data_IF_321989433526
#
_entry.id   IF_321989433526
#
_cell.length_a   1.000
_cell.length_b   1.000
_cell.length_c   1.000
_cell.angle_alpha   90.00
_cell.angle_beta   90.00
_cell.angle_gamma   90.00
#
_symmetry.space_group_name_H-M   'P 1'
#
loop_
_entity.id
_entity.type
_entity.pdbx_description
1 polymer ?
#
# COMPACT_ATOMS: atom_id res chain seq x y z
N UNK A 1 49.20 -20.14 5.21
CA UNK A 1 49.88 -19.19 3.89
C UNK A 1 49.47 -17.68 3.98
N UNK A 2 50.57 -17.15 4.68
CA UNK A 2 51.72 -16.45 4.12
C UNK A 2 51.26 -15.58 3.13
N UNK A 3 51.31 -14.46 3.03
CA UNK A 3 51.54 -13.06 2.15
C UNK A 3 51.96 -11.94 2.43
N UNK A 4 53.58 -11.70 3.29
CA UNK A 4 54.77 -10.95 2.44
C UNK A 4 54.08 -9.21 2.63
N UNK A 5 55.15 -8.93 3.35
CA UNK A 5 55.91 -7.65 2.96
C UNK A 5 56.27 -7.11 1.46
N UNK A 6 56.40 -6.25 0.98
CA UNK A 6 57.94 -5.40 1.40
C UNK A 6 58.07 -4.13 1.62
N UNK A 7 58.28 -3.00 2.15
CA UNK A 7 59.89 -3.02 2.30
C UNK A 7 60.86 -1.78 2.01
N UNK A 8 61.35 -1.12 2.83
CA UNK A 8 63.00 -0.77 2.34
C UNK A 8 62.63 0.99 2.48
N UNK A 9 63.04 1.69 3.57
CA UNK A 9 64.04 2.66 3.54
C UNK A 9 65.00 3.90 2.94
N UNK A 10 65.10 5.31 3.84
CA UNK A 10 65.79 5.69 3.25
C UNK A 10 65.63 6.81 2.94
N UNK A 11 66.31 7.97 2.91
CA UNK A 11 66.06 9.42 2.52
C UNK A 11 65.65 10.89 4.03
N UNK A 12 65.94 11.02 4.72
CA UNK A 12 66.84 12.76 4.87
C UNK A 12 65.51 13.51 5.39
N UNK A 13 65.95 14.22 6.05
CA UNK A 13 65.51 15.95 6.53
C UNK A 13 63.97 15.78 7.16
N UNK A 14 63.60 16.45 8.19
CA UNK A 14 63.08 17.46 8.95
C UNK A 14 62.24 16.74 10.19
N UNK A 15 62.42 17.29 11.13
CA UNK A 15 61.65 17.59 12.43
C UNK A 15 60.48 17.72 12.18
N UNK A 16 59.38 17.11 13.34
CA UNK A 16 59.23 17.63 14.07
C UNK A 16 58.38 16.63 15.43
N UNK A 17 58.73 17.11 16.43
CA UNK A 17 57.89 16.59 17.68
C UNK A 17 56.93 15.50 18.18
N UNK A 18 57.75 14.74 18.81
CA UNK A 18 57.33 14.06 20.08
C UNK A 18 56.99 14.62 21.30
N UNK A 19 56.21 14.67 22.07
CA UNK A 19 55.61 15.24 23.16
C UNK A 19 56.26 14.21 24.47
N UNK A 20 56.76 14.42 25.16
CA UNK A 20 57.07 14.13 26.88
C UNK A 20 58.05 13.50 26.61
N UNK A 21 58.96 13.46 26.90
CA UNK A 21 60.55 12.94 27.08
C UNK A 21 61.20 14.02 27.93
N UNK A 22 61.31 13.48 29.20
CA UNK A 22 62.02 13.69 30.65
C UNK A 22 63.44 13.63 30.61
N UNK A 23 64.40 14.61 30.86
CA UNK A 23 65.86 14.49 31.21
C UNK A 23 66.40 15.67 31.74
N UNK A 24 67.36 15.36 32.46
CA UNK A 24 67.86 16.29 34.09
C UNK A 24 68.91 17.29 33.37
N UNK A 25 69.28 18.50 33.75
CA UNK A 25 70.27 19.25 34.17
C UNK A 25 70.45 20.66 34.31
N UNK A 26 70.13 21.38 35.17
CA UNK A 26 71.50 22.53 35.20
C UNK A 26 70.62 23.76 34.79
N UNK A 27 70.72 24.28 36.40
CA UNK A 27 71.49 25.78 36.37
C UNK A 27 70.97 27.08 35.84
N UNK A 28 70.33 27.79 35.95
CA UNK A 28 70.47 29.70 36.41
C UNK A 28 69.30 29.99 36.32
N UNK A 29 69.27 30.56 37.38
CA UNK A 29 68.18 31.50 38.02
C UNK A 29 67.32 32.60 37.46
N UNK A 30 66.49 33.20 37.84
CA UNK A 30 65.84 34.27 37.48
C UNK A 30 63.72 34.51 37.61
N UNK A 31 63.52 35.21 39.11
CA UNK A 31 62.47 36.04 39.22
C UNK A 31 61.37 35.61 38.56
N UNK A 32 60.34 35.14 39.94
CA UNK A 32 59.34 35.72 39.86
C UNK A 32 58.10 36.25 39.14
N UNK A 33 57.28 35.29 38.96
CA UNK A 33 56.05 35.68 38.18
C UNK A 33 54.78 34.15 38.46
N UNK A 34 54.42 34.30 39.36
CA UNK A 34 53.11 33.72 39.76
C UNK A 34 51.61 33.98 39.60
N UNK A 35 50.59 33.43 38.70
CA UNK A 35 49.35 34.21 38.18
C UNK A 35 49.07 35.20 39.76
N UNK A 36 48.50 36.18 39.63
CA UNK A 36 47.88 36.58 40.90
C UNK A 36 46.52 35.46 42.05
N UNK A 37 47.18 35.88 42.79
CA UNK A 37 46.59 34.79 44.08
C UNK A 37 45.11 35.20 43.86
N UNK A 38 44.00 34.68 43.77
CA UNK A 38 42.73 34.52 43.75
C UNK A 38 41.96 35.06 45.23
N UNK A 39 42.74 34.80 46.81
CA UNK A 39 43.06 35.82 47.41
C UNK A 39 43.20 36.85 47.98
N UNK A 40 43.95 37.46 46.65
CA UNK A 40 43.74 39.17 47.03
C UNK A 40 42.54 39.75 46.63
N UNK A 41 41.78 39.57 45.54
CA UNK A 41 40.94 39.28 45.07
C UNK A 41 39.56 39.19 46.17
N UNK A 42 39.75 38.21 46.63
CA UNK A 42 38.55 37.87 47.35
C UNK A 42 38.95 39.05 48.72
N UNK A 43 39.95 39.24 49.21
CA UNK A 43 39.82 39.75 50.21
C UNK A 43 39.77 42.04 50.07
N UNK A 44 40.13 42.50 48.63
CA UNK A 44 39.46 43.63 48.05
C UNK A 44 38.41 43.51 48.12
N UNK A 45 37.29 42.27 47.74
CA UNK A 45 36.19 42.99 48.01
C UNK A 45 35.61 42.91 49.54
N UNK A 46 36.12 42.32 50.12
CA UNK A 46 35.35 42.04 51.46
C UNK A 46 35.29 43.61 52.20
N UNK A 47 36.53 44.18 51.62
CA UNK A 47 37.78 45.38 52.38
C UNK A 47 36.23 46.52 51.54
N UNK A 48 35.82 46.52 50.07
CA UNK A 48 34.96 47.44 49.76
C UNK A 48 33.37 47.06 50.17
N UNK A 49 33.28 45.86 50.58
CA UNK A 49 31.61 45.58 51.48
C UNK A 49 31.57 45.95 52.69
N UNK A 50 32.79 45.97 53.66
CA UNK A 50 33.06 46.32 54.79
C UNK A 50 32.91 48.22 55.10
N UNK A 51 32.80 48.95 54.30
CA UNK A 51 32.92 50.18 54.12
C UNK A 51 31.64 51.08 54.54
N UNK A 52 30.25 50.41 54.74
CA UNK A 52 29.10 51.25 54.80
C UNK A 52 28.37 50.86 56.47
N UNK A 53 28.71 49.09 56.73
CA UNK A 53 28.28 48.91 57.86
C UNK A 53 29.44 49.15 59.25
N UNK A 54 28.98 49.94 60.05
CA UNK A 54 29.48 51.18 60.85
C UNK A 54 30.15 50.70 62.72
N UNK A 55 31.15 50.86 62.54
CA UNK A 55 31.35 51.59 63.63
C UNK A 55 31.93 50.55 65.12
N UNK A 56 33.10 50.48 65.48
CA UNK A 56 33.71 50.02 67.05
C UNK A 56 33.93 48.89 67.46
N UNK A 57 35.44 48.49 66.83
CA UNK A 57 36.32 48.20 68.21
C UNK A 57 36.11 47.28 68.61
N UNK A 58 36.71 46.18 67.95
CA UNK A 58 37.93 45.17 68.78
C UNK A 58 37.75 44.01 68.71
N UNK A 59 39.23 42.90 68.67
CA UNK A 59 39.55 41.81 68.95
C UNK A 59 38.99 40.41 68.15
N UNK A 60 39.86 40.14 67.37
CA UNK A 60 39.59 39.17 66.39
C UNK A 60 39.32 37.86 66.79
N UNK A 61 38.60 36.49 65.74
CA UNK A 61 37.66 36.06 66.13
C UNK A 61 38.58 34.84 66.89
N UNK A 62 38.65 34.64 68.05
CA UNK A 62 38.72 33.32 69.09
C UNK A 62 37.69 32.38 68.60
N UNK A 63 37.62 31.74 68.23
CA UNK A 63 36.83 30.52 68.45
C UNK A 63 36.80 29.88 69.62
N UNK A 64 35.38 30.29 70.82
CA UNK A 64 35.50 30.51 71.94
C UNK A 64 34.16 30.84 72.45
N UNK A 65 33.17 30.34 73.22
CA UNK A 65 32.20 30.27 73.76
C UNK A 65 31.12 31.63 73.94
N UNK A 66 30.12 31.42 73.27
CA UNK A 66 29.20 32.46 73.28
C UNK A 66 27.70 31.74 72.97
N UNK A 67 26.55 30.65 73.32
CA UNK A 67 25.99 29.73 72.99
C UNK A 67 24.63 30.12 71.85
N UNK A 68 24.56 31.13 71.47
CA UNK A 68 23.48 31.46 70.86
C UNK A 68 23.37 32.53 69.74
N UNK A 69 24.32 33.69 69.76
CA UNK A 69 24.30 34.60 68.56
C UNK A 69 25.02 33.96 67.36
N UNK A 70 26.30 33.40 67.29
CA UNK A 70 27.23 32.57 66.45
C UNK A 70 26.16 31.97 65.75
N UNK A 71 25.81 30.80 65.81
CA UNK A 71 24.94 30.01 65.86
C UNK A 71 23.45 30.23 65.24
N UNK A 72 23.00 31.34 65.76
CA UNK A 72 22.29 32.31 64.79
C UNK A 72 22.07 32.73 63.41
N UNK A 73 23.40 33.36 63.33
CA UNK A 73 23.98 33.90 62.14
C UNK A 73 24.35 32.10 61.43
N UNK A 74 24.76 31.59 61.45
CA UNK A 74 24.93 30.26 60.61
C UNK A 74 23.78 29.55 60.48
N UNK A 75 22.60 29.48 61.24
CA UNK A 75 21.40 28.85 61.39
C UNK A 75 21.10 29.42 60.44
N UNK A 76 21.00 30.92 59.92
CA UNK A 76 20.50 32.15 59.14
C UNK A 76 21.00 31.84 57.87
N UNK A 77 22.18 31.84 57.53
CA UNK A 77 22.69 31.26 56.57
C UNK A 77 22.85 30.13 56.02
N UNK A 78 22.18 29.03 56.84
CA UNK A 78 22.12 27.50 56.36
C UNK A 78 20.65 27.61 55.52
N UNK A 79 19.54 28.17 56.09
CA UNK A 79 18.25 28.54 56.20
C UNK A 79 18.24 29.36 54.78
N UNK A 80 18.92 30.03 54.40
CA UNK A 80 18.83 30.79 52.84
C UNK A 80 19.55 30.01 51.92
N UNK A 81 20.69 29.22 52.17
CA UNK A 81 20.94 28.59 51.72
C UNK A 81 19.90 27.64 50.69
N UNK A 82 19.54 26.68 51.84
CA UNK A 82 18.06 25.42 52.02
C UNK A 82 17.31 25.99 51.12
N UNK A 83 17.16 27.63 51.14
CA UNK A 83 16.03 28.05 50.67
C UNK A 83 16.30 28.16 48.94
N UNK A 84 16.86 29.10 48.58
CA UNK A 84 17.53 29.23 47.34
C UNK A 84 18.17 27.89 46.72
N UNK A 85 18.44 27.06 47.14
CA UNK A 85 18.79 25.26 46.67
C UNK A 85 17.60 25.01 46.08
N UNK A 86 16.43 25.34 47.12
CA UNK A 86 15.24 24.36 46.73
C UNK A 86 14.51 25.05 45.29
N UNK A 87 14.49 26.15 44.97
CA UNK A 87 14.43 26.39 43.23
C UNK A 87 15.00 25.13 42.60
N UNK A 88 14.39 24.47 41.36
CA UNK A 88 14.07 24.30 40.07
C UNK A 88 13.25 24.01 39.03
N UNK A 89 13.43 23.90 37.99
CA UNK A 89 12.85 24.11 36.73
C UNK A 89 12.34 22.26 35.99
N UNK A 90 11.01 22.50 36.10
CA UNK A 90 10.74 21.45 35.09
C UNK A 90 10.24 22.28 33.35
N UNK A 91 10.81 21.01 32.80
CA UNK A 91 10.78 21.91 30.84
C UNK A 91 9.56 21.60 30.88
N UNK A 92 8.75 22.55 29.65
CA UNK A 92 7.68 22.37 29.07
C UNK A 92 6.88 21.40 28.76
N UNK A 93 7.40 20.34 28.39
CA UNK A 93 7.13 18.95 27.73
C UNK A 93 6.87 17.97 29.23
N UNK A 94 7.24 18.23 30.06
CA UNK A 94 7.36 17.35 31.50
C UNK A 94 6.44 18.26 32.55
N UNK A 95 6.09 17.04 33.89
CA UNK A 95 5.30 16.90 34.49
C UNK A 95 6.13 16.45 35.80
N UNK A 96 6.39 17.51 37.19
CA UNK A 96 6.82 16.51 38.09
C UNK A 96 5.68 16.13 39.58
N UNK A 97 6.50 14.83 39.39
CA UNK A 97 5.32 14.18 40.36
C UNK A 97 5.89 14.65 41.61
N UNK A 98 5.52 15.07 42.69
CA UNK A 98 6.29 15.15 44.28
C UNK A 98 5.68 14.62 45.04
N UNK A 99 6.81 13.65 45.38
CA UNK A 99 6.31 13.13 46.43
C UNK A 99 7.26 13.79 47.69
N UNK A 100 6.27 14.17 48.89
CA UNK A 100 6.53 14.73 50.49
C UNK A 100 6.64 13.12 51.67
N UNK A 101 8.16 12.85 52.05
CA UNK A 101 8.27 12.04 52.92
C UNK A 101 7.81 10.37 52.11
N UNK A 102 7.74 9.95 50.93
CA UNK A 102 7.50 9.31 50.13
C UNK A 102 6.02 9.07 49.72
N UNK A 103 5.22 10.14 50.06
CA UNK A 103 3.66 10.22 50.42
C UNK A 103 3.46 11.24 49.20
N UNK A 104 2.50 10.65 47.94
CA UNK A 104 1.72 11.70 46.87
C UNK A 104 1.61 12.77 47.70
N UNK A 105 1.69 14.29 46.97
CA UNK A 105 1.69 15.07 47.58
C UNK A 105 0.90 15.70 46.58
N UNK A 106 1.63 16.42 45.14
CA UNK A 106 1.23 16.92 43.74
C UNK A 106 2.00 16.60 43.42
N UNK A 107 1.23 17.30 41.31
CA UNK A 107 1.79 17.14 40.34
C UNK A 107 1.69 18.42 39.98
N UNK A 108 2.97 18.92 39.33
CA UNK A 108 3.42 20.62 39.36
C UNK A 108 3.83 21.12 37.48
N UNK A 109 3.16 21.85 37.86
CA UNK A 109 3.58 22.25 35.98
C UNK A 109 4.79 22.78 35.85
N UNK A 110 4.76 22.91 34.35
CA UNK A 110 5.94 23.52 34.20
C UNK A 110 6.43 24.91 34.69
N UNK A 111 7.93 25.23 34.51
CA UNK A 111 8.53 26.46 35.15
C UNK A 111 8.93 26.38 36.58
N UNK A 112 9.44 27.36 37.02
CA UNK A 112 9.79 27.63 38.42
C UNK A 112 9.51 27.38 38.93
N UNK A 113 9.74 25.83 40.26
CA UNK A 113 9.16 25.51 41.17
C UNK A 113 10.11 25.73 42.12
N UNK A 114 9.84 25.60 43.86
CA UNK A 114 10.35 25.50 44.59
C UNK A 114 9.81 24.39 45.68
N UNK A 115 10.65 23.70 45.90
CA UNK A 115 10.70 22.20 47.02
C UNK A 115 11.98 22.23 47.87
N UNK A 116 11.33 21.99 49.48
CA UNK A 116 12.01 21.69 50.42
C UNK A 116 13.07 20.68 50.03
N UNK A 117 14.45 21.04 49.77
CA UNK A 117 15.57 19.93 49.30
C UNK A 117 15.34 18.73 50.90
N UNK A 118 15.08 17.54 50.98
CA UNK A 118 15.16 16.18 51.61
C UNK A 118 14.49 15.90 52.45
N UNK A 119 12.75 16.86 51.91
CA UNK A 119 11.51 16.69 52.54
C UNK A 119 10.80 16.10 51.12
N UNK A 120 10.68 16.75 50.24
CA UNK A 120 10.14 16.36 48.48
C UNK A 120 10.72 15.90 47.79
N UNK A 121 10.95 14.66 46.99
CA UNK A 121 11.56 14.12 45.82
C UNK A 121 10.75 14.35 44.34
N UNK A 122 11.40 14.82 43.88
CA UNK A 122 10.49 15.55 42.26
C UNK A 122 11.21 14.99 41.44
N UNK A 123 10.49 13.62 40.18
CA UNK A 123 10.54 13.10 39.50
C UNK A 123 9.71 13.55 38.46
N UNK A 124 10.59 14.01 37.30
CA UNK A 124 10.24 14.29 35.95
C UNK A 124 9.18 13.35 34.81
N UNK A 125 8.28 13.40 34.20
CA UNK A 125 7.73 12.81 33.38
C UNK A 125 7.57 14.02 31.93
N UNK A 126 7.66 13.34 30.91
CA UNK A 126 7.86 13.53 29.64
C UNK A 126 6.29 13.52 29.29
N UNK A 127 5.35 14.19 29.59
CA UNK A 127 3.77 14.19 29.31
C UNK A 127 3.58 13.98 27.14
N UNK A 128 4.49 14.95 26.56
CA UNK A 128 4.11 15.18 25.75
C UNK A 128 4.42 14.30 24.57
N UNK A 129 5.46 14.19 25.11
CA UNK A 129 6.19 12.77 23.53
C UNK A 129 5.36 11.34 23.66
N UNK A 130 5.21 10.93 22.74
CA UNK A 130 4.73 10.07 21.58
C UNK A 130 5.95 8.99 22.24
N UNK A 131 5.46 8.08 22.63
CA UNK A 131 6.43 7.06 22.67
C UNK A 131 5.96 5.88 21.70
N UNK A 132 6.54 4.85 21.14
CA UNK A 132 6.37 3.58 20.72
C UNK A 132 6.56 2.29 21.18
N UNK A 133 5.99 1.41 21.05
CA UNK A 133 6.19 0.12 21.42
C UNK A 133 5.56 -0.85 20.37
N UNK A 134 6.78 -1.51 20.62
CA UNK A 134 6.56 -2.59 19.49
C UNK A 134 6.29 -4.02 19.98
N UNK A 135 5.39 -4.62 19.57
CA UNK A 135 4.62 -6.50 20.07
C UNK A 135 4.98 -7.11 18.85
N UNK A 136 5.58 -8.40 19.19
CA UNK A 136 5.46 -9.35 17.97
C UNK A 136 5.86 -10.39 18.47
N UNK A 137 4.91 -11.58 17.98
CA UNK A 137 5.34 -12.99 18.34
C UNK A 137 4.03 -14.19 17.59
N UNK A 138 4.12 -15.32 17.28
CA UNK A 138 3.70 -16.20 16.83
C UNK A 138 2.58 -16.76 17.55
N UNK A 139 1.48 -16.51 16.85
CA UNK A 139 -0.09 -16.72 17.24
C UNK A 139 -0.45 -17.70 16.54
N UNK A 140 -1.94 -18.29 17.01
CA UNK A 140 -2.58 -19.17 16.56
C UNK A 140 -4.30 -18.53 16.26
N UNK A 141 -4.41 -18.44 14.37
CA UNK A 141 -5.90 -17.96 14.23
C UNK A 141 -7.26 -18.67 14.39
N UNK A 142 -8.32 -18.39 14.44
CA UNK A 142 -9.28 -19.13 14.77
C UNK A 142 -9.78 -20.34 13.90
N UNK A 143 -8.92 -20.75 12.38
CA UNK A 143 -8.72 -21.39 11.57
C UNK A 143 -7.84 -22.35 11.73
N UNK A 144 -6.87 -22.02 13.05
CA UNK A 144 -5.60 -23.21 13.44
C UNK A 144 -4.77 -23.11 12.65
N UNK A 145 -4.46 -21.52 11.73
CA UNK A 145 -3.19 -21.37 11.56
C UNK A 145 -2.15 -20.63 12.19
N UNK A 146 -0.93 -21.20 11.99
CA UNK A 146 0.07 -20.47 12.64
C UNK A 146 0.34 -18.91 11.92
N UNK A 147 0.83 -17.83 12.40
CA UNK A 147 1.06 -16.47 11.85
C UNK A 147 2.23 -16.05 12.95
N UNK A 148 2.88 -15.52 11.96
CA UNK A 148 3.90 -13.93 12.58
C UNK A 148 3.07 -12.60 12.97
N UNK A 149 2.68 -11.92 13.50
CA UNK A 149 2.05 -10.96 13.96
C UNK A 149 3.03 -9.69 14.45
N UNK A 150 3.42 -8.46 14.20
CA UNK A 150 3.59 -7.88 14.79
C UNK A 150 2.79 -6.34 14.63
N UNK A 151 2.95 -5.27 16.16
CA UNK A 151 1.98 -4.10 15.85
C UNK A 151 2.78 -3.41 16.87
N UNK A 152 2.58 -2.03 16.43
CA UNK A 152 3.40 -0.98 16.89
C UNK A 152 2.06 0.24 17.66
N UNK A 153 2.59 -0.14 18.82
CA UNK A 153 1.26 1.30 19.63
C UNK A 153 2.16 2.56 19.96
N UNK A 154 1.38 3.57 19.59
CA UNK A 154 1.99 4.66 20.07
C UNK A 154 0.82 5.23 21.22
N UNK A 155 1.80 5.78 22.59
CA UNK A 155 1.09 6.40 23.45
C UNK A 155 2.18 7.47 24.17
N UNK A 156 1.24 7.77 24.88
CA UNK A 156 1.75 9.08 25.60
C UNK A 156 0.96 9.25 26.99
N UNK A 157 1.70 9.67 28.09
CA UNK A 157 1.72 9.71 29.48
C UNK A 157 0.26 10.52 29.70
N UNK A 158 -0.78 10.89 30.28
CA UNK A 158 -1.67 11.44 30.28
C UNK A 158 -1.91 12.01 32.22
N UNK A 159 -1.35 10.77 33.12
CA UNK A 159 -1.22 11.32 34.54
C UNK A 159 -0.07 10.71 34.83
N UNK A 160 1.06 11.21 34.64
CA UNK A 160 2.34 11.12 35.74
C UNK A 160 2.27 10.61 36.98
N UNK A 161 1.51 10.47 37.86
CA UNK A 161 1.18 10.53 38.91
C UNK A 161 1.15 8.60 38.66
N UNK A 162 0.04 8.18 38.21
CA UNK A 162 -0.70 6.79 37.60
C UNK A 162 0.57 6.06 36.88
N UNK A 163 1.11 6.78 36.17
CA UNK A 163 1.87 6.17 35.71
C UNK A 163 3.47 5.46 36.45
N UNK A 164 4.01 6.48 37.01
CA UNK A 164 4.82 5.97 38.26
C UNK A 164 4.47 5.06 39.42
N UNK A 165 3.28 5.35 39.82
CA UNK A 165 3.00 4.53 41.04
C UNK A 165 1.66 3.87 41.37
N UNK A 166 1.02 3.89 39.85
CA UNK A 166 -0.26 2.69 40.25
C UNK A 166 0.63 1.03 39.99
N UNK A 167 1.28 1.48 39.04
CA UNK A 167 1.50 -0.24 38.70
C UNK A 167 3.31 -0.10 38.34
N UNK A 168 3.70 -1.39 38.74
CA UNK A 168 5.65 -1.68 38.99
C UNK A 168 6.02 -1.16 37.68
N UNK A 169 5.79 -1.46 36.61
CA UNK A 169 6.40 -0.91 35.04
C UNK A 169 5.18 -0.46 34.05
N UNK A 170 4.80 0.55 33.90
CA UNK A 170 3.33 1.05 32.68
C UNK A 170 4.23 0.48 31.28
N UNK A 171 5.63 0.50 31.16
CA UNK A 171 5.68 0.12 29.96
C UNK A 171 5.60 -1.12 29.38
N UNK A 172 6.24 -2.12 30.74
CA UNK A 172 6.04 -3.49 30.26
C UNK A 172 4.96 -4.10 30.48
N UNK A 173 3.70 -3.47 31.73
CA UNK A 173 2.57 -3.87 31.37
C UNK A 173 1.37 -3.59 30.30
N UNK A 174 1.94 -2.30 29.90
CA UNK A 174 0.82 -2.01 28.51
C UNK A 174 1.91 -2.54 27.36
N UNK A 175 3.32 -3.69 27.29
CA UNK A 175 3.49 -4.34 26.35
C UNK A 175 2.62 -5.72 26.85
N UNK A 176 2.60 -6.52 27.58
CA UNK A 176 2.17 -7.30 28.01
C UNK A 176 0.35 -7.16 27.94
N UNK A 177 -0.46 -6.27 27.97
CA UNK A 177 -1.64 -5.52 27.52
C UNK A 177 -1.68 -5.42 26.19
N UNK A 178 -0.60 -5.40 25.56
CA UNK A 178 -0.79 -5.09 23.73
C UNK A 178 -0.81 -6.92 23.09
N UNK A 179 0.12 -7.64 23.95
CA UNK A 179 0.64 -9.08 23.50
C UNK A 179 -0.98 -9.68 24.00
N UNK A 180 -1.61 -9.56 25.16
CA UNK A 180 -2.49 -10.33 25.47
C UNK A 180 -3.85 -9.49 24.40
N UNK A 181 -3.91 -8.30 24.31
CA UNK A 181 -4.86 -7.84 23.32
C UNK A 181 -5.00 -8.33 21.86
N UNK A 182 -4.02 -8.49 21.41
CA UNK A 182 -3.18 -8.77 20.08
C UNK A 182 -3.52 -10.77 19.60
N UNK A 183 -3.28 -11.26 20.64
CA UNK A 183 -3.75 -12.86 21.01
C UNK A 183 -4.56 -12.99 21.12
N UNK A 184 -5.65 -12.19 21.64
CA UNK A 184 -6.82 -12.28 21.48
C UNK A 184 -7.95 -12.24 19.92
N UNK A 185 -7.70 -11.17 19.63
CA UNK A 185 -7.68 -10.30 18.18
C UNK A 185 -7.96 -11.57 16.98
N UNK A 186 -6.36 -11.58 17.73
CA UNK A 186 -5.75 -12.84 16.52
C UNK A 186 -6.64 -14.29 16.10
N UNK A 187 -6.88 -14.49 17.42
CA UNK A 187 -7.32 -15.86 17.65
C UNK A 187 -8.45 -16.17 17.43
N UNK A 188 -9.46 -14.84 17.55
CA UNK A 188 -10.82 -14.62 17.15
C UNK A 188 -11.02 -14.86 15.00
N UNK A 189 -9.71 -14.13 14.66
CA UNK A 189 -9.90 -13.75 13.37
C UNK A 189 -9.48 -15.30 12.44
N UNK A 190 -9.72 -14.81 11.50
CA UNK A 190 -9.52 -15.87 10.62
C UNK A 190 -8.10 -15.65 9.72
N UNK A 191 -7.36 -16.19 9.30
CA UNK A 191 -6.35 -16.16 8.50
C UNK A 191 -6.29 -15.29 7.46
N UNK A 192 -6.79 -15.56 6.56
CA UNK A 192 -7.44 -14.50 5.30
C UNK A 192 -7.89 -13.20 5.60
N UNK A 193 -8.24 -13.24 6.62
CA UNK A 193 -8.74 -11.31 7.52
C UNK A 193 -7.62 -11.07 7.40
N UNK A 194 -6.45 -11.68 8.35
CA UNK A 194 -5.42 -11.20 9.02
C UNK A 194 -4.63 -10.45 7.67
N UNK A 195 -4.40 -11.73 6.66
CA UNK A 195 -3.86 -10.75 5.35
C UNK A 195 -3.77 -10.37 4.36
N UNK A 196 -5.65 -9.95 4.09
CA UNK A 196 -5.73 -9.45 3.30
C UNK A 196 -6.70 -7.64 3.74
N UNK A 197 -7.66 -7.65 3.75
CA UNK A 197 -8.68 -6.65 3.93
C UNK A 197 -8.67 -6.23 5.22
N UNK A 198 -9.21 -7.25 6.17
CA UNK A 198 -9.13 -6.96 7.46
C UNK A 198 -8.34 -6.82 8.22
N UNK A 199 -7.59 -5.80 8.26
CA UNK A 199 -6.42 -5.93 8.61
C UNK A 199 -6.59 -4.18 10.16
N UNK A 200 -7.95 -3.55 8.83
CA UNK A 200 -7.94 -2.09 9.46
C UNK A 200 -9.62 -2.74 10.79
N UNK A 201 -10.37 -3.51 10.61
CA UNK A 201 -10.96 -4.51 11.42
C UNK A 201 -10.17 -4.70 12.33
N UNK A 202 -9.04 -5.61 12.65
CA UNK A 202 -7.93 -5.95 13.66
C UNK A 202 -7.34 -4.90 14.38
N UNK A 203 -7.22 -3.80 13.69
CA UNK A 203 -6.91 -3.00 14.30
C UNK A 203 -7.77 -1.71 15.43
N UNK A 204 -8.65 -1.63 14.88
CA UNK A 204 -9.89 -1.10 15.57
C UNK A 204 -10.15 -1.95 16.89
N UNK A 205 -10.50 -3.69 16.32
CA UNK A 205 -11.12 -4.16 17.76
C UNK A 205 -9.88 -4.69 18.87
N UNK A 206 -8.09 -4.39 17.94
CA UNK A 206 -7.49 -4.70 18.95
C UNK A 206 -7.67 -3.13 19.79
N UNK A 207 -7.79 -2.23 19.47
CA UNK A 207 -7.56 -0.51 20.07
C UNK A 207 -8.34 -1.10 20.81
N UNK A 208 -9.90 -1.51 20.61
CA UNK A 208 -10.88 -1.36 21.95
C UNK A 208 -10.67 -2.23 22.68
N UNK A 209 -9.45 -3.46 22.64
CA UNK A 209 -9.85 -4.48 23.38
C UNK A 209 -8.45 -4.01 24.25
N UNK A 210 -7.59 -3.41 23.63
CA UNK A 210 -6.84 -3.10 24.15
C UNK A 210 -6.80 -1.79 25.17
N UNK A 211 -7.49 -1.00 25.33
CA UNK A 211 -8.52 0.35 25.54
C UNK A 211 -9.03 -0.47 27.22
N UNK A 212 -9.83 -1.29 26.74
CA UNK A 212 -10.33 -1.84 28.02
C UNK A 212 -9.32 -2.76 28.84
N UNK A 213 -8.70 -3.36 28.52
CA UNK A 213 -7.28 -3.83 29.26
C UNK A 213 -6.80 -2.78 30.09
N UNK A 214 -6.19 -1.58 29.51
CA UNK A 214 -5.15 -0.54 29.92
C UNK A 214 -6.35 -0.15 31.05
N UNK A 215 -7.99 0.15 30.51
CA UNK A 215 -8.53 1.19 31.89
C UNK A 215 -8.67 0.33 32.93
N UNK A 216 -8.75 -0.68 33.26
CA UNK A 216 -8.85 -1.96 34.22
C UNK A 216 -7.57 -1.65 35.33
N UNK A 217 -6.50 -1.40 34.82
CA UNK A 217 -5.20 -0.96 35.31
C UNK A 217 -5.22 0.26 35.54
N UNK A 218 -5.59 0.99 34.84
CA UNK A 218 -5.61 2.71 35.06
C UNK A 218 -3.60 3.05 35.56
N UNK A 219 -3.42 2.82 34.66
CA UNK A 219 -2.12 2.88 34.24
C UNK A 219 -1.52 5.03 33.74
N UNK A 220 -2.57 5.54 33.59
CA UNK A 220 -2.07 6.62 33.17
C UNK A 220 -1.53 7.25 31.87
N UNK A 221 -1.86 6.44 31.14
CA UNK A 221 -1.20 5.99 29.81
C UNK A 221 -2.44 6.11 28.63
N UNK A 222 -2.30 7.64 27.62
CA UNK A 222 -3.42 7.27 26.49
C UNK A 222 -2.98 6.57 25.44
N UNK A 223 -3.72 5.56 25.21
CA UNK A 223 -3.48 5.07 23.70
C UNK A 223 -3.68 6.11 22.65
N UNK A 224 -2.46 6.30 21.46
CA UNK A 224 -2.95 7.35 20.67
C UNK A 224 -3.02 6.97 19.05
N UNK A 225 -2.35 5.56 18.94
CA UNK A 225 -2.95 5.12 17.76
C UNK A 225 -2.20 3.67 17.76
N UNK A 226 -2.78 2.58 17.39
CA UNK A 226 -1.99 1.33 17.22
C UNK A 226 -1.89 0.89 15.78
N UNK A 227 -1.11 0.48 15.13
CA UNK A 227 -0.67 0.09 13.71
C UNK A 227 -0.18 -1.62 13.51
N UNK A 228 -0.90 -2.02 12.37
CA UNK A 228 -0.84 -3.50 12.51
C UNK A 228 -0.11 -3.62 11.22
N UNK A 229 1.33 -4.41 11.74
CA UNK A 229 2.12 -4.65 10.50
C UNK A 229 1.50 -6.22 9.77
N UNK A 230 2.20 -5.66 8.64
CA UNK A 230 1.81 -7.39 7.83
C UNK A 230 2.04 -8.60 8.49
N UNK A 231 0.78 -9.66 8.95
CA UNK A 231 1.59 -10.74 9.09
C UNK A 231 1.77 -11.83 8.06
N UNK A 232 2.76 -12.42 8.45
CA UNK A 232 3.40 -13.45 7.58
C UNK A 232 3.15 -14.79 8.14
N UNK A 233 2.84 -16.39 7.57
CA UNK A 233 3.42 -17.43 7.22
C UNK A 233 4.58 -17.19 7.71
N UNK A 234 4.54 -18.98 8.99
CA UNK A 234 6.00 -19.45 8.99
C UNK A 234 6.93 -19.68 7.69
N UNK A 235 8.19 -19.59 7.55
CA UNK A 235 8.90 -19.77 6.48
C UNK A 235 9.27 -21.20 6.52
N UNK A 236 9.30 -21.93 6.80
CA UNK A 236 8.74 -23.53 7.21
C UNK A 236 7.67 -24.20 6.24
N UNK A 237 6.54 -23.08 5.89
CA UNK A 237 5.29 -24.07 5.49
C UNK A 237 4.35 -23.09 4.16
N UNK A 238 5.67 -22.10 3.97
CA UNK A 238 5.16 -20.71 3.09
C UNK A 238 4.82 -21.40 1.47
N UNK A 239 5.82 -22.47 1.11
CA UNK A 239 5.54 -23.07 -0.01
C UNK A 239 4.53 -23.72 -0.47
N UNK A 240 3.99 -25.07 0.36
CA UNK A 240 2.76 -25.59 0.77
C UNK A 240 1.38 -24.83 0.37
N UNK A 241 1.91 -23.41 1.60
CA UNK A 241 0.37 -22.58 1.50
C UNK A 241 0.74 -21.64 -0.04
N UNK A 242 1.30 -21.61 -0.79
CA UNK A 242 1.45 -20.74 -1.52
C UNK A 242 0.92 -21.81 -3.22
N UNK A 243 1.42 -23.13 -2.61
CA UNK A 243 0.44 -23.87 -3.73
C UNK A 243 -0.51 -24.66 -3.29
N UNK A 244 -1.24 -24.46 -2.55
CA UNK A 244 -2.54 -24.40 -2.23
C UNK A 244 -3.62 -23.58 -2.41
N UNK A 245 -2.75 -22.26 -2.67
CA UNK A 245 -3.84 -21.00 -2.98
C UNK A 245 -3.35 -21.52 -4.28
N UNK A 246 -2.44 -21.28 -4.98
CA UNK A 246 -2.22 -21.23 -6.53
C UNK A 246 -3.54 -22.65 -7.01
N UNK A 247 -3.83 -23.71 -6.37
CA UNK A 247 -4.81 -24.55 -6.56
C UNK A 247 -5.93 -23.95 -7.09
N UNK A 248 -6.11 -23.60 -5.66
CA UNK A 248 -7.88 -22.95 -5.48
C UNK A 248 -8.03 -22.05 -6.59
N UNK A 249 -7.14 -21.00 -7.01
CA UNK A 249 -6.86 -19.83 -7.80
C UNK A 249 -7.33 -21.00 -9.44
N UNK A 250 -6.67 -21.80 -9.39
CA UNK A 250 -6.61 -22.85 -10.31
C UNK A 250 -8.26 -23.25 -10.41
N UNK A 251 -8.80 -23.42 -9.70
CA UNK A 251 -10.04 -23.83 -9.52
C UNK A 251 -11.25 -22.81 -9.52
N UNK A 252 -10.96 -21.90 -8.81
CA UNK A 252 -11.81 -20.71 -9.42
C UNK A 252 -11.43 -20.29 -10.94
N UNK A 253 -10.34 -20.56 -11.67
CA UNK A 253 -9.97 -20.27 -13.35
C UNK A 253 -10.90 -21.24 -13.76
N UNK A 254 -10.80 -22.81 -13.39
CA UNK A 254 -11.72 -23.76 -14.16
C UNK A 254 -12.95 -23.49 -14.17
N UNK A 255 -14.02 -23.33 -13.14
CA UNK A 255 -15.33 -23.11 -12.79
C UNK A 255 -15.47 -21.76 -13.89
N UNK A 256 -14.84 -20.78 -13.25
CA UNK A 256 -15.33 -19.04 -14.38
C UNK A 256 -15.31 -19.64 -16.01
N UNK A 257 -13.87 -20.83 -16.35
CA UNK A 257 -14.23 -20.87 -18.07
C UNK A 257 -14.81 -21.87 -18.26
N UNK A 258 -15.50 -22.57 -17.50
CA UNK A 258 -16.73 -23.62 -18.14
C UNK A 258 -18.00 -23.00 -18.31
N UNK A 259 -17.87 -21.40 -17.32
CA UNK A 259 -19.44 -21.04 -17.35
C UNK A 259 -19.51 -19.72 -18.29
N UNK A 260 -17.94 -19.24 -18.43
CA UNK A 260 -18.08 -18.87 -19.81
C UNK A 260 -18.19 -19.66 -20.96
N UNK A 261 -17.75 -20.53 -21.29
CA UNK A 261 -17.98 -21.97 -21.82
C UNK A 261 -19.22 -22.01 -22.33
N UNK A 262 -20.34 -22.31 -21.51
CA UNK A 262 -21.50 -22.18 -20.98
C UNK A 262 -22.33 -21.39 -21.58
N UNK A 263 -21.90 -19.93 -21.16
CA UNK A 263 -22.77 -19.00 -21.25
C UNK A 263 -22.03 -18.59 -22.84
N UNK A 264 -21.44 -19.45 -23.35
CA UNK A 264 -20.81 -18.37 -24.78
C UNK A 264 -21.50 -19.43 -26.33
N UNK A 265 -21.87 -21.07 -25.52
CA UNK A 265 -22.86 -21.74 -26.44
C UNK A 265 -23.62 -21.78 -26.57
N UNK A 266 -24.38 -21.66 -25.16
CA UNK A 266 -25.99 -21.95 -25.01
C UNK A 266 -26.50 -20.82 -26.04
N UNK A 267 -26.31 -19.68 -25.92
CA UNK A 267 -26.92 -17.89 -26.49
C UNK A 267 -26.76 -18.64 -28.03
N UNK A 268 -25.70 -19.17 -28.72
CA UNK A 268 -25.15 -19.60 -30.20
C UNK A 268 -26.05 -20.46 -30.91
N UNK A 269 -26.42 -21.30 -29.96
CA UNK A 269 -27.00 -22.60 -30.03
C UNK A 269 -28.38 -22.14 -30.06
N UNK A 270 -29.63 -21.22 -29.19
CA UNK A 270 -30.86 -20.72 -29.15
C UNK A 270 -30.86 -19.97 -30.62
N UNK A 271 -29.90 -19.59 -30.63
CA UNK A 271 -29.94 -18.33 -31.77
C UNK A 271 -30.08 -19.13 -32.92
N UNK A 272 -29.30 -19.94 -33.57
CA UNK A 272 -29.15 -20.68 -34.73
C UNK A 272 -30.32 -21.71 -34.64
N UNK A 273 -30.73 -22.05 -33.55
CA UNK A 273 -32.20 -23.01 -33.84
C UNK A 273 -33.23 -21.84 -33.80
N UNK A 274 -33.40 -20.53 -33.47
CA UNK A 274 -34.50 -19.80 -33.66
C UNK A 274 -34.11 -19.14 -35.05
N UNK A 275 -32.82 -18.73 -35.58
CA UNK A 275 -32.77 -18.28 -36.63
C UNK A 275 -33.46 -19.51 -37.88
N UNK A 276 -33.03 -20.78 -37.81
CA UNK A 276 -33.29 -22.19 -38.77
C UNK A 276 -34.87 -22.12 -38.96
N UNK A 277 -35.40 -21.72 -37.62
CA UNK A 277 -37.00 -21.95 -37.48
C UNK A 277 -37.79 -21.01 -38.17
N UNK A 278 -37.07 -19.70 -37.99
CA UNK A 278 -38.09 -18.38 -38.55
C UNK A 278 -37.22 -18.65 -40.23
N UNK A 279 -36.59 -18.69 -40.39
CA UNK A 279 -35.67 -19.07 -42.25
C UNK A 279 -36.84 -20.20 -42.39
N UNK A 280 -36.84 -21.16 -42.07
CA UNK A 280 -37.98 -22.85 -42.65
C UNK A 280 -39.24 -21.95 -42.52
N UNK A 281 -39.70 -20.78 -41.95
CA UNK A 281 -41.15 -19.97 -41.38
C UNK A 281 -41.14 -19.32 -43.04
N UNK A 282 -40.27 -18.20 -42.97
CA UNK A 282 -40.43 -17.18 -44.28
C UNK A 282 -40.32 -18.41 -45.58
N UNK A 283 -39.69 -19.28 -45.73
CA UNK A 283 -39.20 -20.27 -46.74
C UNK A 283 -41.11 -20.82 -47.17
N UNK A 284 -41.79 -21.45 -45.89
CA UNK A 284 -43.49 -21.75 -46.17
C UNK A 284 -44.19 -20.43 -46.32
N UNK A 285 -43.95 -19.60 -45.72
CA UNK A 285 -45.11 -18.59 -46.40
C UNK A 285 -44.26 -17.86 -47.42
N UNK A 286 -43.59 -17.58 -47.95
CA UNK A 286 -43.00 -17.52 -49.50
C UNK A 286 -43.62 -18.33 -50.40
N UNK A 287 -43.47 -19.58 -50.35
CA UNK A 287 -43.92 -20.39 -51.03
C UNK A 287 -45.51 -20.15 -51.22
N UNK A 288 -46.51 -20.48 -49.91
CA UNK A 288 -47.31 -19.97 -49.75
C UNK A 288 -48.02 -19.41 -50.50
N UNK A 289 -47.87 -17.95 -50.36
CA UNK A 289 -47.98 -16.70 -51.28
C UNK A 289 -47.46 -16.41 -52.40
N UNK A 290 -46.41 -17.34 -52.85
CA UNK A 290 -46.25 -17.15 -54.26
C UNK A 290 -47.10 -18.03 -55.00
N UNK A 291 -47.67 -18.78 -54.45
CA UNK A 291 -48.72 -19.94 -55.26
C UNK A 291 -50.47 -19.19 -54.92
N UNK A 292 -50.39 -18.37 -53.57
CA UNK A 292 -51.89 -17.68 -53.48
C UNK A 292 -51.70 -16.78 -54.76
N UNK A 293 -50.32 -15.98 -54.98
CA UNK A 293 -49.86 -14.74 -55.96
C UNK A 293 -50.50 -15.24 -57.74
N UNK A 294 -49.88 -16.57 -57.83
CA UNK A 294 -50.01 -17.34 -59.03
C UNK A 294 -51.40 -16.89 -59.22
N UNK A 295 -52.01 -17.62 -58.22
CA UNK A 295 -53.84 -18.37 -58.62
C UNK A 295 -54.74 -16.99 -58.44
N UNK A 296 -54.28 -16.31 -58.08
CA UNK A 296 -54.97 -14.43 -57.79
C UNK A 296 -54.69 -14.47 -59.50
N UNK A 297 -53.44 -14.26 -59.83
CA UNK A 297 -52.97 -13.76 -61.25
C UNK A 297 -53.66 -14.28 -62.23
N UNK A 298 -54.08 -15.93 -62.29
CA UNK A 298 -55.15 -16.44 -63.38
C UNK A 298 -56.00 -16.34 -62.96
N UNK A 299 -56.56 -16.59 -61.72
CA UNK A 299 -57.83 -16.26 -61.98
C UNK A 299 -58.33 -14.33 -62.60
N UNK A 300 -57.59 -13.55 -62.41
CA UNK A 300 -57.70 -12.48 -63.06
C UNK A 300 -57.61 -12.57 -64.77
N UNK A 301 -56.98 -13.40 -65.05
CA UNK A 301 -56.00 -13.65 -66.21
C UNK A 301 -57.94 -14.46 -67.48
N UNK A 302 -58.32 -15.09 -66.33
CA UNK A 302 -59.48 -16.47 -67.25
C UNK A 302 -60.43 -15.64 -67.97
N UNK A 303 -61.16 -14.60 -67.24
CA UNK A 303 -62.50 -14.47 -67.82
C UNK A 303 -61.75 -13.41 -69.18
N UNK A 304 -60.42 -12.74 -69.72
CA UNK A 304 -60.30 -12.27 -70.49
C UNK A 304 -59.80 -13.22 -71.21
N UNK A 305 -59.34 -14.04 -70.65
CA UNK A 305 -58.84 -15.24 -71.72
C UNK A 305 -60.10 -16.02 -72.17
N UNK A 306 -61.13 -15.88 -71.94
CA UNK A 306 -62.52 -16.71 -72.22
C UNK A 306 -62.99 -15.66 -73.40
N UNK A 307 -63.19 -14.47 -73.06
CA UNK A 307 -63.39 -13.35 -73.77
C UNK A 307 -62.99 -12.93 -75.50
N UNK A 308 -61.42 -13.27 -75.32
CA UNK A 308 -60.68 -13.31 -76.30
C UNK A 308 -59.33 -14.07 -76.62
N UNK A 309 -59.63 -15.78 -77.11
CA UNK A 309 -58.35 -16.40 -76.89
C UNK A 309 -56.92 -16.52 -77.69
N UNK A 310 -57.16 -15.68 -78.55
CA UNK A 310 -56.05 -15.68 -79.79
C UNK A 310 -55.33 -14.55 -79.40
N UNK A 311 -55.88 -13.05 -79.21
CA UNK A 311 -55.31 -12.18 -78.91
C UNK A 311 -54.49 -12.11 -77.48
N UNK A 312 -55.41 -12.30 -76.47
CA UNK A 312 -54.65 -12.78 -75.45
C UNK A 312 -53.71 -13.84 -74.86
N UNK A 313 -53.37 -14.71 -75.87
CA UNK A 313 -52.17 -15.80 -76.05
C UNK A 313 -51.21 -15.11 -77.06
N UNK A 314 -51.55 -13.96 -77.61
CA UNK A 314 -50.48 -13.38 -78.71
C UNK A 314 -49.65 -12.53 -77.93
N UNK A 315 -50.50 -11.81 -77.13
CA UNK A 315 -49.76 -11.01 -76.49
C UNK A 315 -49.26 -11.43 -74.77
N UNK A 316 -49.73 -12.15 -74.15
CA UNK A 316 -49.16 -12.94 -73.45
C UNK A 316 -47.29 -13.45 -74.01
N UNK A 317 -47.60 -13.94 -75.70
CA UNK A 317 -46.18 -14.50 -75.95
C UNK A 317 -45.34 -13.62 -76.32
N UNK A 318 -45.61 -12.30 -76.47
CA UNK A 318 -44.90 -11.16 -77.20
C UNK A 318 -44.52 -10.66 -76.17
N UNK A 319 -45.31 -10.17 -74.99
CA UNK A 319 -44.54 -9.83 -73.22
C UNK A 319 -43.50 -10.68 -72.96
N UNK A 320 -43.93 -11.93 -72.76
CA UNK A 320 -43.06 -13.15 -72.21
C UNK A 320 -41.30 -12.90 -73.29
N UNK A 321 -41.74 -12.88 -74.36
CA UNK A 321 -40.58 -12.81 -75.55
C UNK A 321 -39.86 -11.65 -75.10
N UNK A 322 -40.56 -10.48 -74.93
CA UNK A 322 -39.97 -9.01 -74.72
C UNK A 322 -39.07 -9.75 -73.07
N UNK A 323 -39.57 -9.59 -72.25
CA UNK A 323 -38.91 -9.82 -71.04
C UNK A 323 -38.03 -11.18 -71.06
N UNK A 324 -37.71 -12.06 -71.83
CA UNK A 324 -36.59 -12.73 -71.84
C UNK A 324 -35.49 -12.53 -72.91
N UNK A 325 -36.16 -11.80 -74.01
CA UNK A 325 -35.44 -11.43 -75.07
C UNK A 325 -34.35 -9.74 -74.34
N UNK A 326 -35.06 -8.79 -73.27
CA UNK A 326 -34.26 -8.01 -72.53
C UNK A 326 -33.15 -8.32 -71.89
N UNK A 327 -33.52 -9.69 -70.83
CA UNK A 327 -32.81 -10.17 -69.87
C UNK A 327 -31.60 -11.07 -71.02
N UNK A 328 -31.65 -11.79 -72.22
CA UNK A 328 -30.95 -12.04 -72.85
C UNK A 328 -29.82 -10.98 -73.51
N UNK A 329 -28.50 -10.93 -73.81
CA UNK A 329 -27.50 -10.72 -74.54
C UNK A 329 -26.89 -10.95 -75.77
N UNK A 330 -27.98 -11.51 -76.63
CA UNK A 330 -27.17 -12.22 -77.73
C UNK A 330 -28.20 -11.86 -78.82
N UNK A 331 -27.91 -10.38 -79.71
CA UNK A 331 -28.35 -9.85 -80.88
C UNK A 331 -27.90 -10.64 -82.28
N UNK A 332 -29.05 -11.21 -83.25
CA UNK A 332 -28.43 -11.29 -84.86
C UNK A 332 -29.10 -10.47 -85.63
N UNK A 333 -28.11 -10.86 -86.28
CA UNK A 333 -28.35 -9.67 -87.59
C UNK A 333 -28.45 -10.37 -88.88
N UNK A 334 -29.91 -10.27 -89.63
CA UNK A 334 -29.52 -11.18 -91.16
C UNK A 334 -29.39 -9.96 -91.79
N UNK A 335 -28.46 -10.24 -92.74
CA UNK A 335 -28.31 -9.22 -93.85
C UNK A 335 -28.08 -10.35 -95.37
N UNK A 336 -28.77 -9.52 -96.26
CA UNK A 336 -28.80 -10.25 -97.90
C UNK A 336 -27.46 -10.10 -98.25
N UNK A 337 -26.84 -8.98 -97.86
CA UNK A 337 -25.66 -8.05 -98.77
C UNK A 337 -24.65 -8.15 -97.58
N UNK A 338 -23.72 -8.42 -98.31
CA UNK A 338 -22.02 -8.99 -97.64
C UNK A 338 -21.36 -7.12 -97.18
N UNK A 339 -21.55 -7.32 -96.28
CA UNK A 339 -21.37 -6.47 -95.24
C UNK A 339 -21.44 -6.65 -93.50
N UNK A 340 -20.63 -6.68 -93.13
CA UNK A 340 -20.59 -6.87 -91.34
C UNK A 340 -20.89 -5.49 -90.66
N UNK A 341 -21.66 -4.93 -90.40
CA UNK A 341 -22.04 -3.98 -89.68
C UNK A 341 -21.81 -4.85 -87.83
N UNK A 342 -20.63 -4.77 -87.24
CA UNK A 342 -20.27 -5.19 -86.11
C UNK A 342 -20.88 -3.94 -85.20
N UNK A 343 -22.09 -4.07 -84.47
CA UNK A 343 -22.74 -3.10 -83.84
C UNK A 343 -22.08 -4.14 -82.63
N UNK A 344 -21.48 -2.56 -82.11
CA UNK A 344 -20.40 -2.97 -80.65
C UNK A 344 -21.74 -2.07 -79.47
N UNK A 345 -22.37 -2.51 -79.09
CA UNK A 345 -23.15 -1.61 -78.00
C UNK A 345 -21.87 -1.18 -77.24
N UNK A 346 -21.51 -0.24 -77.09
CA UNK A 346 -20.49 0.67 -76.35
C UNK A 346 -21.01 0.99 -75.23
N UNK A 347 -22.78 1.25 -74.61
CA UNK A 347 -23.86 1.73 -73.59
C UNK A 347 -23.38 0.18 -72.84
N UNK A 348 -23.58 -0.59 -73.59
CA UNK A 348 -23.08 -2.04 -71.95
C UNK A 348 -21.70 -2.37 -72.15
N UNK A 349 -20.92 -2.30 -72.73
CA UNK A 349 -19.22 -1.79 -72.35
C UNK A 349 -19.06 -0.97 -71.27
N UNK A 350 -19.56 0.05 -71.46
CA UNK A 350 -19.54 1.33 -70.16
C UNK A 350 -20.15 1.28 -69.18
N UNK A 351 -20.84 0.59 -69.28
CA UNK A 351 -21.48 0.56 -67.99
C UNK A 351 -20.75 -0.65 -67.10
N UNK A 352 -19.93 -1.39 -67.51
CA UNK A 352 -19.10 -1.92 -66.32
C UNK A 352 -17.88 -1.85 -66.50
N UNK A 353 -17.24 -0.47 -67.15
CA UNK A 353 -16.09 0.68 -67.14
C UNK A 353 -15.82 1.17 -65.68
N UNK A 354 -16.82 1.72 -64.84
CA UNK A 354 -16.88 2.11 -62.97
C UNK A 354 -18.04 1.84 -62.23
N UNK A 355 -17.37 0.75 -61.71
CA UNK A 355 -17.49 -0.04 -60.50
C UNK A 355 -16.41 -0.30 -59.69
N UNK A 356 -16.01 0.31 -58.60
CA UNK A 356 -15.11 -0.26 -58.05
C UNK A 356 -15.66 -1.79 -58.20
N UNK A 357 -14.90 -2.40 -57.87
CA UNK A 357 -14.65 -4.29 -57.15
C UNK A 357 -15.02 -3.93 -55.41
N UNK A 358 -16.05 -3.28 -54.94
CA UNK A 358 -16.81 -4.16 -53.96
C UNK A 358 -17.14 -5.31 -54.02
N UNK A 359 -16.55 -6.30 -54.10
CA UNK A 359 -16.65 -7.64 -54.07
C UNK A 359 -18.17 -7.59 -53.18
N UNK A 360 -18.83 -7.54 -53.76
CA UNK A 360 -20.82 -7.87 -53.46
C UNK A 360 -20.29 -9.47 -53.47
N UNK A 361 -20.42 -10.05 -52.55
CA UNK A 361 -20.80 -11.27 -52.41
C UNK A 361 -22.32 -11.67 -52.67
N UNK A 362 -22.54 -11.99 -53.82
CA UNK A 362 -23.81 -12.88 -53.99
C UNK A 362 -24.43 -13.18 -52.88
N UNK A 363 -25.50 -13.37 -52.32
CA UNK A 363 -26.08 -14.10 -51.99
C UNK A 363 -26.32 -15.12 -52.37
N UNK A 364 -25.17 -16.05 -52.42
CA UNK A 364 -25.77 -17.16 -51.44
C UNK A 364 -26.73 -17.08 -50.35
N UNK A 365 -27.63 -17.47 -50.42
CA UNK A 365 -28.63 -17.74 -49.27
C UNK A 365 -27.44 -18.08 -47.81
N UNK A 366 -27.70 -17.09 -47.65
CA UNK A 366 -27.39 -17.67 -45.87
C UNK A 366 -26.49 -18.92 -45.32
N UNK A 367 -27.76 -20.04 -45.78
CA UNK A 367 -27.69 -20.96 -45.88
C UNK A 367 -26.42 -21.66 -45.99
N UNK A 368 -25.20 -21.18 -47.02
CA UNK A 368 -24.50 -22.20 -47.93
C UNK A 368 -22.84 -21.63 -47.28
N UNK A 369 -22.60 -21.00 -46.11
CA UNK A 369 -21.79 -20.54 -45.77
C UNK A 369 -21.25 -20.99 -44.26
N UNK A 370 -22.32 -22.27 -44.04
CA UNK A 370 -21.97 -22.80 -42.84
C UNK A 370 -21.24 -24.50 -43.05
N UNK A 371 -19.81 -24.40 -43.85
CA UNK A 371 -19.39 -25.26 -43.95
C UNK A 371 -19.08 -25.58 -42.66
N UNK A 372 -19.04 -26.63 -42.13
CA UNK A 372 -18.49 -27.47 -41.10
C UNK A 372 -17.37 -26.76 -40.84
N UNK A 373 -16.66 -26.04 -39.83
CA UNK A 373 -15.77 -26.13 -39.26
C UNK A 373 -15.36 -27.74 -38.92
N UNK A 374 -15.35 -28.47 -38.98
CA UNK A 374 -14.55 -29.49 -38.86
C UNK A 374 -13.23 -29.29 -37.68
N UNK A 375 -12.99 -28.85 -36.70
CA UNK A 375 -11.81 -28.80 -35.77
C UNK A 375 -10.32 -29.84 -36.50
N UNK A 376 -10.09 -29.76 -37.52
CA UNK A 376 -8.60 -30.25 -37.53
C UNK A 376 -7.84 -29.48 -36.99
N UNK A 377 -7.34 -30.19 -35.31
CA UNK A 377 -6.66 -29.51 -34.59
C UNK A 377 -5.07 -29.58 -35.53
N UNK A 378 -4.66 -28.75 -36.46
CA UNK A 378 -3.32 -28.13 -36.75
C UNK A 378 -3.03 -27.85 -35.54
N UNK A 379 -2.17 -29.19 -34.74
CA UNK A 379 -1.06 -28.38 -34.30
C UNK A 379 0.65 -28.33 -34.81
N UNK A 380 0.54 -26.81 -34.95
CA UNK A 380 1.48 -26.06 -35.35
C UNK A 380 2.32 -25.90 -34.10
N UNK A 381 2.85 -26.43 -33.78
CA UNK A 381 3.96 -26.03 -32.59
C UNK A 381 4.61 -25.59 -33.16
N UNK A 382 5.10 -24.43 -33.09
CA UNK A 382 6.06 -23.38 -32.93
C UNK A 382 6.91 -23.68 -32.19
N UNK A 383 8.02 -24.38 -32.98
CA UNK A 383 9.02 -24.38 -31.87
C UNK A 383 10.24 -22.86 -31.93
N UNK A 384 9.71 -22.38 -31.45
CA UNK A 384 10.86 -20.81 -30.80
C UNK A 384 11.61 -21.64 -29.94
N UNK A 385 12.95 -21.41 -30.81
CA UNK A 385 14.21 -22.13 -30.21
C UNK A 385 14.49 -20.90 -29.01
N UNK A 386 14.27 -20.79 -28.25
CA UNK A 386 15.07 -20.26 -27.02
C UNK A 386 16.49 -20.29 -27.04
N UNK A 387 17.13 -19.55 -26.97
CA UNK A 387 18.79 -19.02 -27.07
C UNK A 387 18.70 -19.87 -25.84
N UNK A 388 19.47 -20.87 -25.16
CA UNK A 388 20.18 -21.53 -24.07
C UNK A 388 21.31 -20.64 -23.90
N UNK A 389 20.95 -19.53 -22.79
CA UNK A 389 22.31 -18.90 -22.45
C UNK A 389 22.57 -19.65 -21.24
N UNK A 390 24.04 -20.10 -21.21
CA UNK A 390 24.30 -20.98 -20.59
C UNK A 390 25.59 -20.65 -18.90
N UNK A 391 24.17 -20.46 -17.88
CA UNK A 391 24.80 -20.04 -16.75
C UNK A 391 25.24 -21.55 -15.70
N UNK A 392 26.56 -21.46 -16.39
CA UNK A 392 27.67 -22.16 -15.59
C UNK A 392 27.26 -22.02 -13.73
N UNK A 393 26.99 -23.26 -13.24
CA UNK A 393 27.14 -23.13 -11.83
C UNK A 393 28.62 -22.47 -10.87
N UNK A 394 28.35 -21.91 -10.33
CA UNK A 394 28.87 -21.58 -8.99
C UNK A 394 27.96 -22.43 -7.46
N UNK A 395 29.23 -23.09 -6.57
CA UNK A 395 28.90 -23.75 -5.55
C UNK A 395 28.42 -22.41 -4.37
#
# INVERSE_FOLDING_TARGET
MAWNEPGNNNGNNGRDNDPWGNNNRGNKGGRDQGPPDLDEVFNKLSQKLGGKFGGKGGKGPSIGGGGALGFGVIAVIAIAIWFFAGFYTIGEAERGVVLRLGKYDRVVDPGLNWRPRFVDEVTPVNVQAIRSLRSSGLMLTKDENVVTVAMDVQYRVADPYKYLYRVTNADDSLRQATDSALRAVVGDSLMDSILTSGRQQIRQSTQETLNTIVDSYDMGVVIVDVNFQSARPPEQVKDAFDDAIAAREDEERFEREAEAYRNDILPKATGRAERLKKEALGYSERVVNEALGQVAQFEKLLPEYQAAPEVTRNRLYLDTMEEVYTSTSKVLIDSESSGNLLYLPIDKLAGEGKTQTKRNTKSSSTYDQIELETQTNDTTSESQSRPADSRQGRY
#
